data_IF_590318075021
#
_entry.id   IF_590318075021
#
_cell.length_a   1.000
_cell.length_b   1.000
_cell.length_c   1.000
_cell.angle_alpha   90.00
_cell.angle_beta   90.00
_cell.angle_gamma   90.00
#
_symmetry.space_group_name_H-M   'P 1'
#
loop_
_entity.id
_entity.type
_entity.pdbx_description
1 polymer ?
#
# COMPACT_ATOMS: atom_id res chain seq x y z
N UNK A 1 -0.01 14.14 -5.55
CA UNK A 1 0.80 14.42 -6.54
C UNK A 1 1.74 14.91 -6.49
N UNK A 2 1.94 15.97 -5.39
CA UNK A 2 3.07 17.03 -5.64
C UNK A 2 3.81 16.16 -4.89
N UNK A 3 3.71 14.80 -3.77
CA UNK A 3 4.62 14.23 -2.81
C UNK A 3 4.82 12.90 -3.86
N UNK A 4 4.40 12.66 -4.60
CA UNK A 4 4.52 11.31 -5.50
C UNK A 4 5.28 11.37 -6.55
N UNK A 5 5.48 12.39 -7.31
CA UNK A 5 6.53 12.39 -8.35
C UNK A 5 8.36 11.93 -8.40
N UNK A 6 8.32 12.37 -7.51
CA UNK A 6 9.87 12.38 -7.66
C UNK A 6 10.43 11.46 -6.44
N UNK A 7 9.46 10.15 -5.96
CA UNK A 7 9.82 9.37 -5.06
C UNK A 7 9.94 7.92 -6.16
N UNK A 8 11.33 7.35 -5.59
CA UNK A 8 11.28 5.84 -6.53
C UNK A 8 10.45 5.01 -5.94
N UNK A 9 9.70 4.39 -5.07
CA UNK A 9 8.67 3.68 -4.56
C UNK A 9 7.87 4.60 -3.75
N UNK A 10 6.56 4.13 -3.56
CA UNK A 10 5.10 4.55 -2.93
C UNK A 10 4.24 3.29 -2.38
N UNK A 11 4.79 3.40 -1.02
CA UNK A 11 3.99 1.92 -0.20
C UNK A 11 2.54 3.13 0.22
N UNK A 12 1.32 2.40 0.30
CA UNK A 12 -0.13 2.38 0.16
C UNK A 12 0.01 1.01 1.53
N UNK A 13 -0.36 2.10 2.74
CA UNK A 13 -0.41 1.52 3.90
C UNK A 13 -2.05 1.87 4.79
N UNK A 14 -2.65 1.43 4.08
CA UNK A 14 -4.42 1.49 4.51
C UNK A 14 -4.52 0.38 5.79
N UNK A 15 -5.74 0.15 5.70
CA UNK A 15 -6.51 -0.83 6.38
C UNK A 15 -6.48 -2.29 6.11
N UNK A 16 -6.29 -3.28 6.76
CA UNK A 16 -6.30 -4.75 5.92
C UNK A 16 -7.63 -5.31 5.60
N UNK A 17 -8.48 -4.66 5.62
CA UNK A 17 -10.00 -4.87 5.42
C UNK A 17 -10.07 -4.39 3.74
N UNK A 18 -11.26 -4.51 3.16
CA UNK A 18 -11.94 -4.70 2.22
C UNK A 18 -11.71 -3.19 1.68
N UNK A 19 -12.09 -2.30 2.33
CA UNK A 19 -12.28 -1.00 2.33
C UNK A 19 -10.64 -0.35 2.07
N UNK A 20 -9.83 -0.58 2.28
CA UNK A 20 -8.15 -0.52 2.25
C UNK A 20 -8.16 -1.08 1.42
N UNK A 21 -8.51 -1.88 0.90
CA UNK A 21 -7.79 -2.44 -0.67
C UNK A 21 -8.91 -1.73 -1.37
N UNK A 22 -9.98 -0.97 -1.37
CA UNK A 22 -10.59 -0.24 -2.72
C UNK A 22 -9.78 1.22 -2.19
N UNK A 23 -9.57 1.85 -1.24
CA UNK A 23 -9.08 2.62 -1.55
C UNK A 23 -7.21 2.86 -2.01
N UNK A 24 -6.78 1.81 -1.31
CA UNK A 24 -5.22 1.97 -1.93
C UNK A 24 -5.22 1.14 -3.78
N UNK A 25 -5.97 1.16 -4.46
CA UNK A 25 -6.52 0.59 -5.63
C UNK A 25 -6.37 2.09 -6.25
N UNK A 26 -7.73 2.80 -5.17
CA UNK A 26 -8.48 4.27 -6.29
C UNK A 26 -7.00 5.06 -6.53
N UNK A 27 -6.34 5.21 -5.12
CA UNK A 27 -5.07 5.97 -5.08
C UNK A 27 -3.66 5.70 -6.21
N UNK A 28 -3.80 3.97 -6.21
CA UNK A 28 -2.88 3.62 -6.92
C UNK A 28 -2.97 3.93 -8.37
N UNK A 29 -4.46 3.66 -8.81
CA UNK A 29 -5.15 4.34 -10.25
C UNK A 29 -4.82 5.76 -10.82
N UNK A 30 -4.98 6.65 -9.27
CA UNK A 30 -4.59 7.73 -10.01
C UNK A 30 -3.64 8.49 -9.72
N UNK A 31 -2.63 7.97 -8.85
CA UNK A 31 -1.34 8.00 -9.31
C UNK A 31 -0.22 7.53 -10.05
N UNK A 32 -0.81 6.45 -10.93
CA UNK A 32 -0.28 5.51 -11.86
C UNK A 32 0.67 5.02 -11.22
N UNK A 33 0.73 4.15 -10.18
CA UNK A 33 1.48 3.43 -9.39
C UNK A 33 1.53 1.97 -10.02
N UNK A 34 2.73 1.87 -10.27
CA UNK A 34 3.03 0.08 -11.24
C UNK A 34 2.78 -0.27 -9.77
N UNK A 35 1.91 -1.49 -10.39
CA UNK A 35 1.50 -2.91 -9.06
C UNK A 35 2.81 -3.30 -8.14
N UNK A 36 4.11 -2.40 -8.25
CA UNK A 36 5.21 -3.65 -7.75
C UNK A 36 5.35 -3.52 -6.22
N UNK A 37 4.44 -4.47 -5.91
CA UNK A 37 4.94 -4.49 -4.70
C UNK A 37 4.43 -3.47 -3.54
N UNK A 38 3.32 -2.24 -3.48
CA UNK A 38 3.07 -1.38 -2.97
C UNK A 38 2.45 -1.01 -1.47
N UNK A 39 1.88 -2.53 -1.50
CA UNK A 39 1.25 -3.09 -0.78
C UNK A 39 1.77 -2.85 0.56
N UNK A 40 1.11 -2.41 1.77
CA UNK A 40 2.05 -2.74 3.28
C UNK A 40 0.75 -2.66 4.35
N UNK A 41 0.37 -3.71 4.45
CA UNK A 41 -0.82 -4.14 5.81
C UNK A 41 0.00 -4.31 7.40
N UNK A 42 -0.44 -3.84 8.53
CA UNK A 42 0.16 -4.55 9.65
C UNK A 42 -1.46 -4.28 10.41
N UNK A 43 -1.55 -4.98 11.38
CA UNK A 43 -2.51 -5.46 12.23
C UNK A 43 -2.09 -4.14 13.50
N UNK A 44 -1.05 -4.08 13.85
CA UNK A 44 -1.03 -3.31 15.16
C UNK A 44 0.05 -2.21 14.52
N UNK A 45 0.19 -1.44 15.89
CA UNK A 45 0.88 0.00 15.59
C UNK A 45 2.46 0.28 16.19
N UNK A 46 3.13 -1.40 16.25
CA UNK A 46 4.41 -1.57 16.97
C UNK A 46 5.25 -1.22 16.01
N UNK A 47 6.65 -0.93 16.70
CA UNK A 47 7.84 -1.06 15.40
C UNK A 47 8.30 -2.29 15.15
N UNK A 48 8.17 -3.48 15.75
CA UNK A 48 8.18 -4.47 14.67
C UNK A 48 7.14 -4.82 14.21
N UNK A 49 5.58 -4.96 13.71
CA UNK A 49 5.33 -5.12 13.11
C UNK A 49 5.35 -4.26 11.74
N UNK A 50 5.53 -2.60 12.01
CA UNK A 50 5.50 -2.08 11.15
C UNK A 50 6.79 -2.67 10.41
N UNK A 51 7.82 -2.84 11.06
CA UNK A 51 9.29 -3.17 10.31
C UNK A 51 9.03 -4.49 8.98
N UNK A 52 8.04 -5.36 10.10
CA UNK A 52 8.16 -6.40 9.05
C UNK A 52 7.50 -6.48 8.23
N UNK A 53 5.94 -5.81 8.00
CA UNK A 53 5.70 -5.41 7.16
C UNK A 53 6.07 -4.53 5.75
N UNK A 54 7.20 -3.40 6.14
CA UNK A 54 8.13 -3.05 4.84
C UNK A 54 8.63 -3.99 4.12
N UNK A 55 8.95 -5.55 4.55
CA UNK A 55 10.38 -6.10 4.52
C UNK A 55 9.40 -7.44 3.34
N UNK A 56 8.19 -7.16 3.50
CA UNK A 56 6.86 -8.27 2.78
C UNK A 56 5.65 -7.40 2.36
N UNK A 57 6.22 -6.25 1.13
CA UNK A 57 5.34 -5.30 0.64
C UNK A 57 4.73 -6.45 -0.39
N UNK A 58 3.29 -6.12 -0.39
CA UNK A 58 2.78 -7.53 -1.35
C UNK A 58 2.01 -6.64 -2.68
N UNK A 59 0.94 -7.13 -3.55
CA UNK A 59 0.53 -6.38 -4.64
C UNK A 59 -0.96 -5.81 -3.84
N UNK A 60 -1.66 -4.83 -5.16
CA UNK A 60 -2.92 -4.77 -4.49
C UNK A 60 -4.07 -6.53 -4.88
N UNK A 61 -4.82 -6.71 -3.53
CA UNK A 61 -5.56 -7.38 -3.90
C UNK A 61 -6.79 -7.36 -4.32
N UNK A 62 -6.92 -7.62 -5.91
CA UNK A 62 -7.93 -7.37 -6.41
C UNK A 62 -9.47 -8.11 -6.00
N UNK A 63 -8.94 -9.25 -5.91
CA UNK A 63 -10.17 -10.07 -5.51
C UNK A 63 -11.02 -9.56 -4.62
N UNK A 64 -10.38 -8.69 -3.97
CA UNK A 64 -11.00 -7.94 -2.55
C UNK A 64 -11.67 -6.63 -2.70
N UNK A 65 -10.81 -6.04 -3.82
CA UNK A 65 -11.67 -4.82 -4.49
C UNK A 65 -12.91 -5.08 -5.08
#
# INVERSE_FOLDING_TARGET
EKYSKDKEKIFLATDPDREGEAIAWHIAQKLKIKDDNSRVSFNEITERAVSQAFKNPREINLNTT
#
